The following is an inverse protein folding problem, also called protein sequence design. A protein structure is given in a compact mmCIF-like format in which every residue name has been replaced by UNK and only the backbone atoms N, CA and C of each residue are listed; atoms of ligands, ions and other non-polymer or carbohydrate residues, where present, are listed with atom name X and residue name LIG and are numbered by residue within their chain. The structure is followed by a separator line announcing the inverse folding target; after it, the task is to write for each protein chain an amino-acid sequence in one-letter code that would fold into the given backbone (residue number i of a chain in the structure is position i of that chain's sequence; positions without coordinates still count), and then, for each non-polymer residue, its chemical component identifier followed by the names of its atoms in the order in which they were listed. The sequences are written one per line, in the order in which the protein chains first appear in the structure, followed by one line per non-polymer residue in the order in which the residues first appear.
data_IF_211488813486
#
_entry.id   IF_211488813486
#
_cell.length_a   1.000
_cell.length_b   1.000
_cell.length_c   1.000
_cell.angle_alpha   90.00
_cell.angle_beta   90.00
_cell.angle_gamma   90.00
#
_symmetry.space_group_name_H-M   'P 1'
#
loop_
_entity.id
_entity.type
_entity.pdbx_description
1 polymer ?
#
# COMPACT_ATOMS: atom_id res chain seq x y z
N UNK A 1 4.95 30.32 -0.49
CA UNK A 1 6.17 28.81 -0.41
C UNK A 1 5.75 28.00 -1.21
N UNK A 2 6.66 27.62 -2.42
CA UNK A 2 6.48 26.36 -2.97
C UNK A 2 5.83 25.12 -1.97
N UNK A 3 4.70 24.22 -2.45
CA UNK A 3 4.75 22.90 -2.04
C UNK A 3 5.90 21.89 -1.86
N UNK A 4 6.26 21.35 -0.92
CA UNK A 4 7.24 20.53 -0.17
C UNK A 4 6.68 19.03 -0.74
N UNK A 5 7.30 18.62 -2.15
CA UNK A 5 6.79 17.45 -2.57
C UNK A 5 8.08 16.51 -2.36
N UNK A 6 7.85 15.07 -2.50
CA UNK A 6 8.39 13.85 -2.78
C UNK A 6 9.50 14.27 -3.70
N UNK A 7 9.11 14.83 -4.59
CA UNK A 7 9.67 14.68 -6.14
C UNK A 7 10.74 16.03 -5.66
N UNK A 8 10.43 16.94 -4.95
CA UNK A 8 11.84 18.19 -4.99
C UNK A 8 12.74 17.74 -3.80
N UNK A 9 12.36 16.65 -3.00
CA UNK A 9 13.59 16.19 -1.87
C UNK A 9 14.17 15.70 -2.93
N UNK A 10 13.93 14.81 -3.73
CA UNK A 10 14.66 13.59 -4.38
C UNK A 10 15.10 14.03 -5.52
N UNK A 11 14.59 15.42 -6.05
CA UNK A 11 15.76 15.91 -7.26
C UNK A 11 16.63 16.56 -6.47
N UNK A 12 16.81 16.52 -5.24
CA UNK A 12 17.79 18.10 -4.92
C UNK A 12 18.37 16.61 -4.10
N UNK A 13 18.28 16.27 -3.25
CA UNK A 13 18.97 15.28 -1.81
C UNK A 13 19.62 14.31 -2.85
N UNK A 14 18.75 13.28 -3.65
CA UNK A 14 19.09 11.91 -3.95
C UNK A 14 20.77 11.85 -4.69
N UNK A 15 20.64 12.61 -5.57
CA UNK A 15 22.06 12.28 -6.63
C UNK A 15 23.18 12.36 -5.63
N UNK A 16 23.04 13.50 -4.53
CA UNK A 16 24.28 13.31 -3.56
C UNK A 16 24.14 12.04 -2.68
N UNK A 17 23.40 11.07 -2.39
CA UNK A 17 23.10 10.22 -1.33
C UNK A 17 23.11 9.14 -2.41
N UNK A 18 22.77 8.62 -3.50
CA UNK A 18 23.33 7.61 -4.38
C UNK A 18 24.79 7.56 -4.88
N UNK A 19 25.62 8.61 -4.72
CA UNK A 19 27.02 8.35 -4.75
C UNK A 19 27.74 8.00 -3.84
N UNK A 20 27.41 7.51 -2.20
CA UNK A 20 27.83 7.43 -1.43
C UNK A 20 26.59 6.26 -0.81
N UNK A 21 25.82 5.97 -1.26
CA UNK A 21 25.16 4.87 -0.79
C UNK A 21 24.53 3.32 -1.87
N UNK A 22 25.46 2.84 -1.41
CA UNK A 22 25.15 1.37 -2.77
C UNK A 22 23.65 1.39 -2.52
N UNK A 23 22.99 1.06 -3.78
CA UNK A 23 21.04 0.87 -4.13
C UNK A 23 21.19 -0.11 -4.97
N UNK A 24 20.17 -0.96 -4.58
CA UNK A 24 19.74 -2.22 -5.91
C UNK A 24 19.24 -1.38 -7.38
N UNK A 25 19.21 -1.88 -8.27
CA UNK A 25 18.85 -1.52 -8.96
C UNK A 25 17.45 -0.65 -9.66
N UNK A 26 16.47 -1.51 -8.70
CA UNK A 26 14.98 -1.29 -9.02
C UNK A 26 14.96 0.22 -8.06
N UNK A 27 15.49 0.10 -6.85
CA UNK A 27 15.43 1.38 -5.98
C UNK A 27 16.06 2.78 -6.51
N UNK A 28 16.83 2.27 -7.50
CA UNK A 28 17.50 3.70 -8.34
C UNK A 28 16.49 3.92 -9.69
N UNK A 29 15.95 3.03 -10.02
CA UNK A 29 14.70 3.47 -11.08
C UNK A 29 13.65 4.20 -10.42
N UNK A 30 13.08 3.43 -9.53
CA UNK A 30 12.20 4.48 -8.69
C UNK A 30 12.52 5.66 -8.32
N UNK A 31 13.75 5.91 -7.39
CA UNK A 31 14.10 7.35 -7.28
C UNK A 31 14.13 8.36 -8.47
N UNK A 32 15.02 7.49 -9.73
CA UNK A 32 14.69 8.87 -10.59
C UNK A 32 13.45 8.71 -11.51
N UNK A 33 12.78 7.80 -11.52
CA UNK A 33 11.33 7.98 -12.04
C UNK A 33 10.48 8.79 -11.32
N UNK A 34 10.81 8.62 -9.85
CA UNK A 34 9.86 10.06 -9.19
C UNK A 34 10.49 11.80 -9.30
N UNK A 35 12.45 11.50 -9.62
CA UNK A 35 12.59 12.74 -10.17
C UNK A 35 12.28 13.41 -11.26
N UNK A 36 11.89 12.49 -12.37
CA UNK A 36 11.34 12.68 -13.44
C UNK A 36 10.17 12.86 -14.29
N UNK A 37 9.07 12.88 -12.72
CA UNK A 37 7.76 12.83 -13.35
C UNK A 37 7.41 14.07 -13.62
N UNK A 38 6.47 14.41 -15.02
CA UNK A 38 6.18 15.24 -15.29
C UNK A 38 6.63 16.49 -15.08
N UNK A 39 7.92 16.42 -15.59
CA UNK A 39 9.37 16.50 -16.08
C UNK A 39 9.29 17.27 -17.76
N UNK A 40 10.36 17.76 -18.35
CA UNK A 40 10.46 18.16 -19.85
C UNK A 40 11.28 16.49 -20.06
N UNK A 41 12.02 16.02 -19.15
CA UNK A 41 12.70 14.70 -19.04
C UNK A 41 12.20 13.80 -19.94
N UNK A 42 10.59 13.75 -19.92
CA UNK A 42 9.81 12.61 -20.31
C UNK A 42 9.04 13.22 -21.02
N UNK A 43 9.98 14.41 -21.68
CA UNK A 43 8.55 14.61 -22.94
C UNK A 43 7.36 15.05 -22.60
N UNK A 44 6.25 15.37 -23.66
CA UNK A 44 4.62 15.78 -23.16
C UNK A 44 4.07 15.99 -24.21
N UNK A 45 3.20 17.18 -23.80
CA UNK A 45 2.00 17.95 -25.32
C UNK A 45 2.03 18.99 -24.93
N UNK A 46 1.01 19.76 -26.00
CA UNK A 46 0.64 21.30 -25.65
C UNK A 46 -0.66 21.03 -25.89
N UNK A 47 -1.53 21.64 -25.49
CA UNK A 47 -2.97 21.87 -25.54
C UNK A 47 -3.17 23.19 -25.58
N UNK A 48 -3.90 23.42 -26.57
CA UNK A 48 -4.74 24.71 -26.78
C UNK A 48 -6.07 24.97 -27.08
N UNK A 49 -6.86 26.35 -26.44
CA UNK A 49 -8.18 26.53 -26.41
C UNK A 49 -8.29 26.78 -28.09
N UNK A 50 -9.35 26.23 -29.18
CA UNK A 50 -9.25 26.28 -29.93
C UNK A 50 -9.55 27.94 -30.30
N UNK A 51 -10.48 28.76 -29.20
CA UNK A 51 -10.69 30.27 -29.51
C UNK A 51 -9.48 30.95 -29.12
N UNK A 52 -8.16 30.59 -28.68
CA UNK A 52 -7.31 31.07 -28.12
C UNK A 52 -6.90 31.85 -26.97
N UNK A 53 -7.98 31.03 -26.07
CA UNK A 53 -7.82 31.66 -24.80
C UNK A 53 -6.87 31.34 -23.59
N UNK A 54 -6.64 29.88 -24.29
CA UNK A 54 -5.24 29.32 -23.18
C UNK A 54 -4.28 28.34 -23.92
N UNK A 55 -3.04 28.05 -23.66
CA UNK A 55 -2.64 27.26 -24.14
C UNK A 55 -1.73 26.40 -23.00
N UNK A 56 -1.96 25.39 -22.56
CA UNK A 56 -1.57 24.45 -21.47
C UNK A 56 -0.24 22.95 -22.25
N UNK A 57 0.93 23.42 -21.20
CA UNK A 57 1.89 22.04 -21.51
C UNK A 57 1.59 20.95 -20.30
N UNK A 58 1.57 20.21 -20.89
CA UNK A 58 1.42 18.28 -20.00
C UNK A 58 2.55 17.65 -20.24
N UNK A 59 3.14 17.57 -19.60
CA UNK A 59 4.92 16.48 -19.10
C UNK A 59 4.09 14.85 -18.80
N UNK A 60 4.99 13.98 -19.41
CA UNK A 60 4.09 12.69 -19.41
C UNK A 60 4.74 12.15 -17.79
N UNK A 61 3.84 11.23 -17.43
CA UNK A 61 4.04 10.88 -16.40
C UNK A 61 4.77 9.32 -16.70
N UNK A 62 6.03 9.17 -14.66
CA UNK A 62 7.13 8.22 -15.10
C UNK A 62 5.92 6.70 -15.21
N UNK A 63 4.27 6.46 -15.08
CA UNK A 63 3.92 5.42 -14.45
C UNK A 63 4.24 4.76 -13.27
N UNK A 64 5.54 4.97 -12.75
CA UNK A 64 6.02 3.89 -11.79
C UNK A 64 5.05 4.05 -10.31
N UNK A 65 5.10 2.60 -9.65
CA UNK A 65 4.14 2.19 -9.03
C UNK A 65 4.44 2.81 -6.84
N UNK A 66 5.47 3.09 -7.17
CA UNK A 66 5.91 3.99 -6.00
C UNK A 66 5.67 5.37 -6.25
N UNK A 67 5.96 5.93 -7.36
CA UNK A 67 5.53 7.05 -7.60
C UNK A 67 4.16 7.89 -7.32
N UNK A 68 4.24 8.92 -6.13
CA UNK A 68 3.07 9.38 -5.34
C UNK A 68 2.24 10.22 -6.41
N UNK A 69 2.55 10.49 -7.52
CA UNK A 69 1.46 11.60 -8.15
C UNK A 69 0.76 10.61 -9.11
N UNK A 70 1.54 9.63 -10.16
CA UNK A 70 1.05 8.40 -11.02
C UNK A 70 0.26 7.27 -10.28
N UNK A 71 0.41 6.79 -8.93
CA UNK A 71 -0.47 5.90 -8.07
C UNK A 71 -1.77 6.16 -8.27
N UNK A 72 -2.64 7.39 -8.30
CA UNK A 72 -3.53 7.72 -8.40
C UNK A 72 -4.67 7.03 -8.69
N UNK A 73 -4.61 7.34 -9.93
CA UNK A 73 -5.68 6.67 -10.82
C UNK A 73 -5.76 4.91 -11.04
N UNK A 74 -4.46 4.85 -10.61
CA UNK A 74 -4.24 2.81 -10.76
C UNK A 74 -4.68 2.62 -9.54
N UNK A 75 -4.74 3.43 -8.49
CA UNK A 75 -5.45 3.02 -7.07
C UNK A 75 -6.67 3.44 -6.91
N UNK A 76 -7.44 4.28 -7.74
CA UNK A 76 -8.83 4.42 -8.10
C UNK A 76 -9.67 3.19 -9.24
N UNK A 77 -8.51 2.64 -10.06
CA UNK A 77 -8.98 1.16 -10.47
C UNK A 77 -9.01 -0.06 -10.31
N UNK A 78 -7.99 -0.27 -8.88
CA UNK A 78 -8.12 -1.26 -7.98
C UNK A 78 -9.44 -0.74 -7.42
N UNK A 79 -9.69 0.23 -6.28
CA UNK A 79 -10.53 0.37 -5.76
C UNK A 79 -11.94 0.02 -6.29
N UNK A 80 -12.49 0.30 -7.41
CA UNK A 80 -13.40 0.23 -8.22
C UNK A 80 -13.69 -1.07 -8.18
N UNK A 81 -12.62 -1.96 -8.50
CA UNK A 81 -12.62 -3.41 -9.03
C UNK A 81 -12.85 -4.49 -7.72
N UNK A 82 -12.28 -3.57 -6.39
CA UNK A 82 -12.44 -4.46 -5.18
C UNK A 82 -13.85 -4.66 -5.09
N UNK A 83 -14.15 -3.22 -4.99
CA UNK A 83 -15.70 -2.38 -3.97
C UNK A 83 -16.99 -3.92 -5.10
N UNK A 84 -16.48 -3.61 -6.11
CA UNK A 84 -17.61 -4.62 -7.23
C UNK A 84 -17.84 -6.07 -6.73
N UNK A 85 -16.61 -6.43 -6.14
CA UNK A 85 -16.37 -7.74 -5.84
C UNK A 85 -16.68 -7.96 -4.56
N UNK A 86 -16.79 -7.05 -3.56
CA UNK A 86 -17.05 -7.10 -1.93
C UNK A 86 -18.45 -7.57 -1.92
N UNK A 87 -18.55 -8.63 -0.38
CA UNK A 87 -19.62 -8.43 -0.17
C UNK A 87 -20.81 -7.77 0.56
N UNK A 88 -22.03 -7.66 0.55
CA UNK A 88 -22.62 -7.29 1.54
C UNK A 88 -23.07 -7.93 2.88
N UNK A 89 -21.70 -7.72 3.53
CA UNK A 89 -21.24 -8.03 4.72
C UNK A 89 -20.64 -7.69 5.67
N UNK A 90 -20.57 -7.33 6.70
CA UNK A 90 -19.77 -7.27 8.12
C UNK A 90 -18.10 -7.78 7.83
N UNK A 91 -17.20 -6.99 7.80
CA UNK A 91 -15.76 -7.24 7.17
C UNK A 91 -14.94 -6.92 8.97
N UNK A 92 -14.18 -8.13 9.12
CA UNK A 92 -12.74 -7.47 10.00
C UNK A 92 -11.92 -7.09 9.74
N UNK A 93 -10.94 -6.09 10.02
CA UNK A 93 -9.87 -5.91 9.67
C UNK A 93 -9.10 -5.78 10.75
N UNK A 94 -7.93 -6.97 10.75
CA UNK A 94 -7.02 -7.58 11.23
C UNK A 94 -5.71 -7.69 11.23
N UNK A 95 -4.79 -6.97 11.78
CA UNK A 95 -3.24 -6.62 11.66
C UNK A 95 -2.13 -7.98 12.13
N UNK A 96 -1.96 -7.80 11.02
CA UNK A 96 -0.88 -9.10 11.98
C UNK A 96 0.46 -8.69 11.59
N UNK A 97 1.76 -8.22 12.64
CA UNK A 97 3.25 -7.43 12.69
C UNK A 97 3.83 -8.55 13.25
N UNK A 98 5.11 -8.61 12.67
CA UNK A 98 6.28 -9.17 12.80
C UNK A 98 6.99 -8.34 14.09
N UNK A 99 7.64 -9.18 15.39
CA UNK A 99 9.29 -8.29 15.87
C UNK A 99 9.64 -8.01 15.17
N UNK A 100 10.36 -6.54 15.85
CA UNK A 100 11.55 -5.44 15.07
C UNK A 100 12.23 -6.37 15.31
N UNK A 101 12.81 -7.54 16.19
CA UNK A 101 13.93 -8.22 16.37
C UNK A 101 14.17 -9.02 15.12
N UNK A 102 13.25 -9.10 14.10
CA UNK A 102 13.43 -10.22 12.80
C UNK A 102 13.47 -9.32 11.29
N UNK A 103 13.77 -7.89 12.45
CA UNK A 103 14.07 -6.63 10.85
C UNK A 103 15.58 -7.02 10.16
N UNK A 104 16.18 -7.35 10.85
CA UNK A 104 17.82 -7.83 10.23
C UNK A 104 17.60 -9.00 9.18
N UNK A 105 16.95 -10.00 9.69
CA UNK A 105 16.10 -11.05 8.70
C UNK A 105 15.65 -10.80 7.32
N UNK A 106 14.71 -9.64 7.89
CA UNK A 106 13.47 -9.55 6.94
C UNK A 106 14.43 -8.61 5.54
N UNK A 107 15.16 -7.85 5.84
CA UNK A 107 16.19 -7.10 5.07
C UNK A 107 17.29 -7.88 4.22
N UNK A 108 17.69 -8.96 4.37
CA UNK A 108 18.31 -10.22 3.94
C UNK A 108 17.46 -10.61 3.24
N UNK A 109 16.33 -10.56 3.27
CA UNK A 109 15.50 -12.07 2.81
C UNK A 109 14.43 -11.55 2.57
N UNK A 110 13.70 -10.14 1.74
CA UNK A 110 12.45 -9.81 1.15
C UNK A 110 11.87 -10.81 1.19
N UNK A 111 11.86 -11.23 -0.20
CA UNK A 111 11.48 -11.76 -0.78
C UNK A 111 10.82 -13.54 -0.09
N UNK A 112 11.43 -14.14 0.44
CA UNK A 112 11.29 -15.26 1.18
C UNK A 112 10.36 -15.09 2.23
N UNK A 113 10.72 -13.79 3.34
CA UNK A 113 10.52 -13.50 4.32
C UNK A 113 8.87 -12.88 4.26
N UNK A 114 8.32 -12.32 2.93
CA UNK A 114 7.42 -11.70 2.54
C UNK A 114 6.39 -12.73 2.16
N UNK A 115 6.89 -14.27 1.85
CA UNK A 115 6.26 -15.50 1.57
C UNK A 115 5.60 -15.88 2.62
N UNK A 116 6.80 -16.08 3.39
CA UNK A 116 6.66 -16.91 4.76
C UNK A 116 5.73 -16.12 5.44
N UNK A 117 5.77 -14.70 5.65
CA UNK A 117 4.39 -13.91 6.40
C UNK A 117 3.26 -14.45 6.02
N UNK A 118 2.93 -14.11 4.40
CA UNK A 118 1.71 -14.48 3.82
C UNK A 118 1.28 -15.78 3.95
N UNK A 119 2.10 -16.28 3.85
CA UNK A 119 1.43 -18.16 3.90
C UNK A 119 1.13 -18.37 5.44
N UNK A 120 2.36 -17.89 6.30
CA UNK A 120 1.63 -17.79 7.67
C UNK A 120 0.52 -17.09 8.46
N UNK A 121 0.01 -16.04 7.83
CA UNK A 121 -1.27 -15.23 7.97
C UNK A 121 -2.55 -15.97 7.51
N UNK A 122 -2.15 -16.47 6.36
CA UNK A 122 -3.45 -17.30 5.36
C UNK A 122 -3.50 -18.51 6.18
N UNK A 123 -2.54 -19.26 6.64
CA UNK A 123 -2.59 -20.59 7.20
C UNK A 123 -3.00 -20.49 8.56
N UNK A 124 -2.98 -19.37 9.60
CA UNK A 124 -3.71 -18.92 10.79
C UNK A 124 -5.16 -18.65 10.57
N UNK A 125 -5.38 -17.57 9.53
CA UNK A 125 -7.17 -17.17 9.97
C UNK A 125 -7.61 -18.89 8.98
N UNK A 126 -7.34 -19.15 8.08
CA UNK A 126 -7.74 -20.91 7.57
C UNK A 126 -8.28 -21.38 8.82
N UNK A 127 -6.86 -22.13 9.54
CA UNK A 127 -7.17 -22.99 10.37
C UNK A 127 -8.23 -22.49 11.11
N UNK A 128 -8.30 -21.30 12.16
CA UNK A 128 -9.25 -21.15 12.89
C UNK A 128 -10.65 -20.67 12.57
N UNK A 129 -10.35 -20.46 11.25
CA UNK A 129 -11.73 -19.72 10.94
C UNK A 129 -13.13 -21.30 10.37
N UNK A 130 -11.95 -22.20 9.79
CA UNK A 130 -12.36 -23.33 9.15
C UNK A 130 -13.28 -24.11 10.70
N UNK A 131 -12.55 -23.70 11.79
CA UNK A 131 -12.85 -24.11 13.42
C UNK A 131 -14.48 -24.43 13.15
N UNK A 132 -15.10 -25.42 13.43
CA UNK A 132 -16.98 -25.13 14.13
C UNK A 132 -17.31 -24.50 15.19
N UNK A 133 -16.07 -24.35 15.62
CA UNK A 133 -16.01 -23.48 17.21
C UNK A 133 -16.20 -22.25 16.89
N UNK A 134 -15.39 -21.64 15.51
CA UNK A 134 -15.69 -20.35 15.50
C UNK A 134 -16.45 -19.22 14.20
N UNK A 135 -16.39 -20.21 13.11
CA UNK A 135 -17.01 -19.90 11.78
C UNK A 135 -17.36 -21.63 11.19
N UNK A 136 -16.44 -22.54 11.38
CA UNK A 136 -16.72 -23.73 10.29
C UNK A 136 -17.38 -23.44 8.81
N UNK A 137 -16.44 -22.59 8.43
CA UNK A 137 -16.47 -22.09 7.03
C UNK A 137 -15.42 -21.26 6.25
N UNK A 138 -14.99 -21.47 5.29
CA UNK A 138 -14.06 -20.54 4.23
C UNK A 138 -14.26 -19.35 4.27
N UNK A 139 -13.82 -18.04 4.94
CA UNK A 139 -14.18 -17.13 4.71
C UNK A 139 -13.32 -16.39 3.05
N UNK A 140 -14.20 -14.78 2.86
CA UNK A 140 -13.03 -14.12 2.03
C UNK A 140 -12.24 -13.41 2.66
N UNK A 141 -10.94 -13.58 2.07
CA UNK A 141 -9.46 -12.41 2.64
C UNK A 141 -9.31 -11.98 1.85
N UNK A 142 -9.06 -10.44 2.00
CA UNK A 142 -8.24 -9.77 1.04
C UNK A 142 -6.76 -8.83 2.19
N UNK A 143 -5.69 -9.52 1.65
CA UNK A 143 -4.27 -9.45 2.40
C UNK A 143 -3.64 -8.03 1.89
N UNK A 144 -3.13 -7.28 2.72
CA UNK A 144 -1.65 -6.21 1.70
C UNK A 144 -0.40 -6.28 2.90
N UNK A 145 0.59 -6.32 2.11
CA UNK A 145 1.83 -6.09 2.85
C UNK A 145 1.77 -4.92 2.84
N UNK A 146 2.50 -4.30 4.18
CA UNK A 146 3.08 -2.89 4.65
C UNK A 146 3.97 -3.42 5.54
N UNK A 147 5.51 -2.33 4.77
CA UNK A 147 6.76 -2.56 5.21
C UNK A 147 7.01 -1.23 6.24
N UNK A 148 6.18 -0.51 6.44
CA UNK A 148 6.33 0.81 6.90
C UNK A 148 5.48 1.37 8.29
N UNK A 149 6.01 2.54 9.16
CA UNK A 149 5.41 2.68 10.06
C UNK A 149 5.09 4.11 9.95
N UNK A 150 4.38 4.48 11.01
CA UNK A 150 3.84 5.99 10.37
C UNK A 150 5.61 7.50 10.38
N UNK A 151 6.32 6.73 11.23
CA UNK A 151 7.50 7.06 11.26
C UNK A 151 8.31 6.61 9.79
N UNK A 152 7.99 6.20 8.84
CA UNK A 152 8.62 5.57 8.13
C UNK A 152 9.55 4.79 7.93
N UNK A 153 9.55 3.94 9.27
CA UNK A 153 10.88 2.56 10.15
C UNK A 153 10.23 1.82 9.34
N UNK A 154 10.91 0.60 9.30
CA UNK A 154 10.56 -0.86 8.84
C UNK A 154 9.67 -1.53 9.84
N UNK A 155 8.61 -1.70 9.18
CA UNK A 155 7.66 -2.06 10.36
C UNK A 155 6.93 -3.36 9.39
N UNK A 156 7.40 -4.53 9.21
CA UNK A 156 6.57 -5.49 8.10
C UNK A 156 5.64 -5.88 8.93
N UNK A 157 3.98 -6.02 8.56
CA UNK A 157 3.13 -5.90 8.62
C UNK A 157 1.73 -5.92 7.94
N UNK A 158 0.98 -7.14 7.88
CA UNK A 158 0.41 -7.42 6.75
C UNK A 158 -1.38 -7.16 7.50
N UNK A 159 -2.42 -6.10 6.25
CA UNK A 159 -3.24 -5.89 6.89
C UNK A 159 -4.27 -6.88 6.19
N UNK A 160 -5.22 -7.24 7.19
CA UNK A 160 -6.47 -8.80 6.37
C UNK A 160 -7.73 -8.23 6.45
N UNK A 161 -8.30 -7.92 5.44
CA UNK A 161 -10.00 -7.65 5.85
C UNK A 161 -10.42 -8.86 5.46
N UNK A 162 -11.13 -9.70 5.83
CA UNK A 162 -11.75 -10.87 6.28
C UNK A 162 -13.47 -10.73 6.70
N UNK A 163 -13.96 -11.27 5.44
CA UNK A 163 -15.51 -11.77 5.43
C UNK A 163 -16.12 -11.65 6.83
N UNK A 164 -17.39 -11.02 7.54
CA UNK A 164 -18.04 -11.70 8.88
C UNK A 164 -18.81 -12.30 8.57
N UNK A 165 -18.13 -13.66 7.54
CA UNK A 165 -19.23 -14.81 7.51
C UNK A 165 -17.98 -16.11 6.25
N UNK A 166 -18.33 -17.22 5.82
CA UNK A 166 -17.80 -18.01 5.00
C UNK A 166 -19.05 -19.09 3.99
N UNK A 167 -18.83 -19.60 3.01
CA UNK A 167 -19.52 -20.74 2.56
C UNK A 167 -19.03 -21.72 2.95
N UNK A 168 -20.18 -22.40 3.41
CA UNK A 168 -19.94 -23.88 4.22
C UNK A 168 -20.05 -24.64 3.09
N UNK A 169 -19.42 -25.99 3.46
CA UNK A 169 -19.47 -27.28 2.23
C UNK A 169 -20.89 -27.60 1.77
N UNK A 170 -21.86 -27.52 2.56
CA UNK A 170 -23.51 -27.86 2.26
C UNK A 170 -23.65 -26.53 0.82
N UNK A 171 -22.53 -25.33 0.74
CA UNK A 171 -22.97 -24.27 -0.41
C UNK A 171 -23.96 -23.36 0.93
N UNK A 172 -23.73 -23.27 1.98
CA UNK A 172 -24.89 -22.30 2.71
C UNK A 172 -23.74 -21.13 3.16
N UNK A 173 -24.33 -20.03 3.37
CA UNK A 173 -23.21 -18.72 3.64
C UNK A 173 -23.63 -19.23 5.46
N UNK A 174 -22.98 -19.12 6.28
CA UNK A 174 -22.97 -18.92 7.26
C UNK A 174 -21.82 -17.39 8.10
N UNK A 175 -22.66 -16.59 8.26
CA UNK A 175 -22.18 -15.71 9.42
C UNK A 175 -21.75 -15.65 10.97
N UNK A 176 -20.82 -15.17 11.50
CA UNK A 176 -19.88 -14.78 12.66
C UNK A 176 -20.97 -14.76 13.72
N UNK A 177 -20.83 -15.51 14.98
CA UNK A 177 -21.97 -15.41 15.83
C UNK A 177 -21.67 -14.14 16.58
N UNK A 178 -22.81 -13.08 16.59
CA UNK A 178 -22.21 -11.81 17.57
C UNK A 178 -21.78 -11.07 16.92
N UNK A 179 -21.09 -11.27 15.31
CA UNK A 179 -19.74 -10.10 15.18
C UNK A 179 -18.61 -10.35 15.52
N UNK A 180 -18.55 -11.41 16.27
CA UNK A 180 -17.48 -11.66 16.97
C UNK A 180 -16.87 -12.67 15.71
N UNK A 181 -15.80 -12.05 15.45
CA UNK A 181 -14.04 -13.03 14.11
C UNK A 181 -13.74 -13.95 15.05
N UNK A 182 -12.53 -13.32 15.74
CA UNK A 182 -11.50 -14.65 16.97
C UNK A 182 -11.21 -13.93 17.84
N UNK A 183 -10.97 -14.57 19.04
CA UNK A 183 -10.08 -14.21 19.96
C UNK A 183 -8.35 -13.67 19.75
N UNK A 184 -8.63 -12.27 19.85
CA UNK A 184 -6.78 -11.71 19.17
C UNK A 184 -5.82 -12.74 19.95
N UNK A 185 -5.83 -12.79 21.01
CA UNK A 185 -5.12 -13.58 21.68
C UNK A 185 -4.40 -15.03 21.58
N UNK A 186 -5.24 -16.11 20.73
CA UNK A 186 -5.79 -17.02 20.44
C UNK A 186 -4.83 -16.65 19.04
N UNK A 187 -6.11 -15.90 17.67
CA UNK A 187 -4.95 -15.51 16.93
C UNK A 187 -3.25 -15.28 16.86
N UNK A 188 -2.89 -14.34 17.52
CA UNK A 188 -1.66 -14.38 17.77
C UNK A 188 -0.69 -15.15 18.13
N UNK A 189 -1.30 -16.56 19.17
CA UNK A 189 -0.41 -17.46 19.29
C UNK A 189 -0.07 -18.74 18.40
N UNK A 190 -1.23 -19.02 17.38
CA UNK A 190 -1.13 -19.17 16.47
C UNK A 190 -0.53 -18.71 15.15
N UNK A 191 -0.24 -17.62 14.85
CA UNK A 191 0.24 -17.02 14.11
C UNK A 191 1.88 -17.45 14.44
N UNK A 192 2.03 -16.57 15.39
CA UNK A 192 3.72 -17.07 15.76
C UNK A 192 3.91 -18.25 15.81
N UNK A 193 3.74 -19.30 16.54
CA UNK A 193 3.78 -20.85 16.15
C UNK A 193 3.54 -21.17 14.68
N UNK A 194 2.84 -20.86 13.72
CA UNK A 194 3.01 -20.72 12.81
C UNK A 194 4.37 -20.15 11.53
N UNK A 195 4.04 -18.65 12.17
CA UNK A 195 5.37 -17.99 11.41
C UNK A 195 6.86 -18.34 12.17
N UNK A 196 7.14 -19.01 13.06
CA UNK A 196 8.43 -19.35 13.70
C UNK A 196 8.58 -20.43 13.17
N UNK A 197 7.64 -21.64 13.17
CA UNK A 197 8.06 -22.88 12.27
C UNK A 197 8.36 -22.46 10.81
N UNK A 198 7.69 -21.72 10.11
CA UNK A 198 8.22 -21.37 8.73
C UNK A 198 9.27 -20.62 8.91
N UNK A 199 9.88 -20.39 9.25
CA UNK A 199 11.20 -19.29 9.31
C UNK A 199 12.21 -20.32 10.04
N UNK A 200 12.33 -21.21 10.82
CA UNK A 200 12.84 -22.57 11.23
C UNK A 200 13.11 -23.73 10.04
N UNK A 201 12.41 -23.72 9.06
CA UNK A 201 11.94 -24.64 8.19
C UNK A 201 13.05 -23.99 7.24
N UNK A 202 12.70 -22.86 6.87
CA UNK A 202 13.29 -21.77 6.03
C UNK A 202 15.28 -22.22 6.29
N UNK A 203 15.57 -21.47 7.44
CA UNK A 203 16.78 -22.21 8.00
C UNK A 203 17.23 -23.06 7.59
N UNK A 204 16.44 -24.57 7.70
CA UNK A 204 17.21 -25.41 8.14
C UNK A 204 17.60 -26.30 6.47
N UNK A 205 16.70 -25.16 5.15
CA UNK A 205 16.76 -25.98 4.07
C UNK A 205 17.19 -24.81 3.38
N UNK A 206 18.42 -24.09 4.00
CA UNK A 206 19.11 -23.23 3.17
C UNK A 206 18.60 -21.98 2.48
N UNK A 207 17.33 -21.74 3.22
CA UNK A 207 16.36 -20.64 1.70
C UNK A 207 16.26 -18.97 2.74
N UNK A 208 17.39 -18.83 3.83
CA UNK A 208 17.47 -17.58 4.34
C UNK A 208 19.12 -17.43 4.35
N UNK A 209 19.15 -16.22 4.17
CA UNK A 209 20.95 -15.67 4.09
C UNK A 209 20.62 -15.13 5.43
N UNK A 210 21.76 -15.43 6.36
CA UNK A 210 22.30 -14.86 7.52
C UNK A 210 22.76 -13.77 7.85
N UNK A 211 21.74 -12.49 8.02
CA UNK A 211 22.85 -11.40 8.53
C UNK A 211 23.78 -11.46 9.40
N UNK A 212 24.92 -10.87 9.51
CA UNK A 212 25.73 -10.40 10.36
C UNK A 212 25.03 -9.87 11.63
N UNK A 213 25.89 -9.64 13.17
CA UNK A 213 26.82 -10.77 13.52
C UNK A 213 26.27 -11.74 14.04
N UNK A 214 25.00 -12.36 13.90
CA UNK A 214 24.01 -13.58 14.28
C UNK A 214 24.64 -14.91 13.40
N UNK A 215 25.32 -15.52 14.12
CA UNK A 215 24.75 -17.07 13.39
C UNK A 215 24.03 -17.96 13.49
N UNK A 216 23.54 -19.05 12.90
CA UNK A 216 22.37 -19.45 13.06
C UNK A 216 21.97 -20.63 14.54
N UNK A 217 22.67 -20.97 15.31
CA UNK A 217 22.51 -20.87 16.41
C UNK A 217 21.97 -20.01 16.72
N UNK A 218 22.42 -18.47 16.92
CA UNK A 218 22.12 -17.30 17.66
C UNK A 218 20.86 -17.19 16.96
N UNK A 219 20.57 -17.17 15.68
CA UNK A 219 19.18 -16.69 15.28
C UNK A 219 18.00 -17.63 15.80
N UNK A 220 18.01 -19.18 15.86
CA UNK A 220 17.41 -20.49 16.41
C UNK A 220 17.49 -19.76 17.98
N UNK A 221 17.89 -19.52 18.79
CA UNK A 221 17.97 -18.95 19.88
C UNK A 221 17.07 -18.04 20.12
N UNK A 222 17.44 -16.85 19.03
CA UNK A 222 16.43 -15.59 19.06
C UNK A 222 14.75 -16.38 18.98
N UNK A 223 14.73 -16.98 17.77
CA UNK A 223 13.35 -17.75 17.37
C UNK A 223 12.62 -18.47 18.78
N UNK A 224 13.68 -19.17 19.38
CA UNK A 224 13.26 -19.65 20.71
C UNK A 224 12.51 -18.38 21.84
N UNK A 225 13.42 -17.91 21.79
CA UNK A 225 12.92 -16.35 22.66
C UNK A 225 11.80 -15.71 22.10
N UNK A 226 11.80 -15.53 21.67
CA UNK A 226 10.14 -14.91 20.20
C UNK A 226 8.82 -16.06 20.68
N UNK A 227 9.20 -17.38 20.98
CA UNK A 227 8.71 -18.35 21.13
C UNK A 227 7.68 -17.81 22.65
N UNK A 228 8.62 -17.47 23.52
CA UNK A 228 7.99 -16.92 24.70
C UNK A 228 6.22 -16.00 24.78
N UNK A 229 5.28 -16.97 25.30
CA UNK A 229 4.07 -16.34 25.57
C UNK A 229 4.00 -15.21 26.32
N UNK A 230 5.10 -14.57 27.59
CA UNK A 230 5.14 -13.15 27.90
C UNK A 230 5.92 -12.70 27.71
N UNK A 231 7.00 -13.06 26.66
CA UNK A 231 8.30 -11.75 26.41
C UNK A 231 8.22 -11.76 24.94
N UNK A 232 6.86 -11.71 24.47
CA UNK A 232 6.95 -11.42 22.98
C UNK A 232 6.39 -10.20 22.19
N UNK A 233 6.96 -9.89 21.24
CA UNK A 233 6.59 -8.49 20.48
C UNK A 233 5.87 -8.48 19.78
N UNK A 234 5.04 -9.82 19.47
CA UNK A 234 4.02 -9.81 18.22
C UNK A 234 2.88 -9.68 18.45
N UNK A 235 2.19 -8.93 17.80
CA UNK A 235 1.02 -8.10 18.12
C UNK A 235 0.06 -8.72 16.62
N UNK A 236 -1.06 -8.53 17.17
CA UNK A 236 -2.34 -8.93 16.22
C UNK A 236 -3.48 -8.06 16.48
N UNK A 237 -3.75 -7.12 16.14
CA UNK A 237 -5.12 -6.60 16.43
C UNK A 237 -5.95 -7.23 15.45
N UNK A 238 -7.53 -7.07 16.25
CA UNK A 238 -8.84 -7.66 15.40
C UNK A 238 -9.23 -5.91 15.18
N UNK A 239 -9.56 -5.48 14.56
CA UNK A 239 -10.10 -3.76 14.73
C UNK A 239 -11.58 -3.70 14.38
N UNK A 240 -12.87 -3.30 14.91
CA UNK A 240 -14.08 -3.43 14.73
C UNK A 240 -14.50 -3.65 13.62
N UNK A 241 -15.61 -3.77 13.55
CA UNK A 241 -16.64 -4.28 12.65
C UNK A 241 -16.62 -3.20 11.19
N UNK A 242 -16.67 -3.34 10.15
CA UNK A 242 -16.55 -2.17 9.12
C UNK A 242 -17.57 -3.46 8.50
N UNK A 243 -19.20 -2.13 8.28
CA UNK A 243 -19.70 -2.31 7.34
C UNK A 243 -19.62 -2.12 5.98
N UNK A 244 -20.17 -3.66 5.20
CA UNK A 244 -19.72 -3.44 3.78
C UNK A 244 -18.07 -3.57 3.65
N UNK A 245 -17.28 -2.97 4.65
CA UNK A 245 -16.06 -3.06 4.35
C UNK A 245 -15.43 -2.22 3.34
N UNK A 246 -15.72 -1.28 2.45
CA UNK A 246 -15.77 0.10 1.61
C UNK A 246 -14.51 0.64 2.51
N UNK A 247 -14.46 1.47 3.42
CA UNK A 247 -13.71 1.66 4.24
C UNK A 247 -12.39 1.49 4.69
N UNK A 248 -12.50 0.13 4.91
CA UNK A 248 -11.05 -0.65 4.70
C UNK A 248 -10.24 -0.94 3.21
N UNK A 249 -11.24 -1.09 2.63
CA UNK A 249 -10.71 -1.55 1.05
C UNK A 249 -9.85 -0.38 0.72
N UNK A 250 -10.88 1.02 0.63
CA UNK A 250 -10.19 2.72 0.22
C UNK A 250 -8.87 2.71 0.85
N UNK A 251 -8.61 2.53 2.63
CA UNK A 251 -7.30 2.39 3.20
C UNK A 251 -6.33 1.75 2.43
N UNK A 252 -6.81 0.02 1.84
CA UNK A 252 -5.80 -1.09 2.28
C UNK A 252 -5.50 0.15 -0.15
N UNK A 253 -6.25 0.30 -0.46
CA UNK A 253 -5.87 0.72 -2.04
C UNK A 253 -4.85 1.75 -2.25
N UNK A 254 -4.92 3.17 -0.96
CA UNK A 254 -4.15 4.30 -1.36
C UNK A 254 -3.32 3.23 -0.64
N UNK A 255 -2.50 2.55 0.13
CA UNK A 255 -0.88 2.11 0.95
C UNK A 255 -0.66 0.86 0.23
N UNK A 256 -0.93 0.49 -0.94
CA UNK A 256 -0.96 -0.75 -2.38
C UNK A 256 0.28 -0.26 -3.27
N UNK A 257 -0.26 1.47 -3.53
CA UNK A 257 0.63 2.09 -4.44
C UNK A 257 0.91 3.57 -3.81
N UNK A 258 2.42 4.14 -4.54
CA UNK A 258 2.54 5.85 -4.10
C UNK A 258 3.56 5.73 -2.56
N UNK A 259 3.99 4.43 -2.61
CA UNK A 259 5.33 4.63 -1.83
C UNK A 259 4.74 5.27 0.26
N UNK A 260 5.25 4.84 1.02
CA UNK A 260 5.19 5.15 2.27
C UNK A 260 4.58 6.36 2.91
N UNK A 261 4.52 7.46 2.18
CA UNK A 261 4.16 8.91 2.83
C UNK A 261 3.64 9.52 1.21
N UNK A 262 2.46 10.18 1.33
CA UNK A 262 2.29 11.15 0.34
C UNK A 262 2.80 12.56 0.50
N UNK A 263 2.37 13.26 -0.40
CA UNK A 263 3.42 14.89 -0.19
C UNK A 263 2.17 15.50 0.72
N UNK A 264 0.94 15.43 0.60
CA UNK A 264 -0.21 16.16 1.67
C UNK A 264 0.24 15.54 3.32
N UNK A 265 1.46 14.57 3.45
CA UNK A 265 2.09 14.39 4.50
C UNK A 265 3.43 15.30 5.16
N UNK A 266 4.12 15.53 4.00
CA UNK A 266 5.17 16.64 3.87
C UNK A 266 5.04 18.13 4.02
N UNK A 267 5.86 18.70 5.27
CA UNK A 267 5.19 19.94 5.92
C UNK A 267 6.19 20.88 5.47
N UNK A 268 7.70 20.62 5.43
CA UNK A 268 8.69 21.44 5.13
C UNK A 268 10.34 20.49 4.97
N UNK A 269 11.03 21.13 4.15
CA UNK A 269 11.97 21.06 3.69
C UNK A 269 13.14 21.76 3.39
N UNK A 270 14.39 22.19 4.05
CA UNK A 270 15.23 22.93 4.21
C UNK A 270 16.59 22.88 2.94
N UNK A 271 16.76 21.63 2.51
CA UNK A 271 17.66 21.26 2.14
C UNK A 271 18.76 20.16 2.76
N UNK A 272 18.67 20.28 4.36
CA UNK A 272 19.72 19.13 4.87
C UNK A 272 18.67 18.38 5.85
N UNK A 273 17.24 19.08 6.01
CA UNK A 273 16.38 18.21 6.94
C UNK A 273 14.89 17.90 6.58
N UNK A 274 14.10 16.99 6.03
CA UNK A 274 12.53 16.69 6.18
C UNK A 274 11.50 17.06 7.52
N UNK A 275 10.65 17.71 7.37
CA UNK A 275 9.40 17.56 8.36
C UNK A 275 8.22 16.99 7.62
N UNK A 276 7.83 16.02 8.46
CA UNK A 276 6.30 15.30 7.82
C UNK A 276 4.96 15.56 8.72
N UNK A 277 4.05 14.55 8.49
CA UNK A 277 3.18 14.42 9.99
C UNK A 277 3.12 13.36 10.12
N UNK A 278 3.09 12.54 11.10
CA UNK A 278 2.50 11.23 11.79
C UNK A 278 1.87 11.38 12.79
N UNK A 279 0.99 9.83 13.37
CA UNK A 279 0.21 10.06 14.06
C UNK A 279 0.87 9.76 15.38
N UNK A 280 0.48 10.68 16.56
CA UNK A 280 1.16 10.26 17.85
C UNK A 280 1.04 8.32 18.46
N UNK A 281 1.46 8.44 18.89
CA UNK A 281 2.04 6.59 19.42
C UNK A 281 0.84 7.16 20.88
N UNK A 282 -0.17 5.80 21.17
CA UNK A 282 -1.16 5.79 21.96
C UNK A 282 -1.10 5.95 23.25
N UNK A 283 0.40 5.83 23.36
CA UNK A 283 1.12 6.45 24.78
C UNK A 283 1.56 7.98 25.02
N UNK A 284 1.89 8.60 23.95
CA UNK A 284 1.75 10.34 23.85
C UNK A 284 0.39 11.07 23.99
N UNK A 285 -0.15 10.04 23.53
CA UNK A 285 -2.31 10.54 23.01
C UNK A 285 -2.62 10.76 24.76
N UNK A 286 -2.53 12.15 24.92
CA UNK A 286 -3.23 12.78 26.01
C UNK A 286 -4.74 12.09 25.44
N UNK A 287 -5.65 11.96 26.76
CA UNK A 287 -6.74 12.14 25.98
C UNK A 287 -7.79 12.94 25.32
N UNK A 288 -7.65 12.63 24.16
CA UNK A 288 -8.79 13.79 23.59
C UNK A 288 -8.01 14.28 21.99
N UNK A 289 -6.46 14.19 22.21
CA UNK A 289 -6.14 14.98 21.49
C UNK A 289 -5.54 13.66 20.11
N UNK A 290 -5.88 13.57 18.90
CA UNK A 290 -6.16 12.77 17.83
C UNK A 290 -5.00 13.78 16.95
N UNK A 291 -4.32 14.99 17.64
CA UNK A 291 -3.65 15.93 16.58
C UNK A 291 -2.45 15.29 15.77
N UNK A 292 -2.27 15.17 14.42
CA UNK A 292 -0.84 14.70 13.76
C UNK A 292 0.21 15.70 14.59
N UNK A 293 1.21 14.59 14.73
CA UNK A 293 2.50 14.89 15.08
C UNK A 293 3.21 15.40 14.06
N UNK A 294 4.71 16.50 14.31
CA UNK A 294 4.99 16.93 13.42
C UNK A 294 6.92 15.93 13.86
N UNK A 295 7.13 15.17 13.16
CA UNK A 295 8.62 14.93 12.90
C UNK A 295 9.74 15.20 11.89
N UNK A 296 11.07 15.55 11.98
CA UNK A 296 11.94 16.56 11.71
C UNK A 296 12.98 15.22 11.41
N UNK A 297 13.50 15.16 10.48
CA UNK A 297 14.82 13.87 10.53
C UNK A 297 15.69 14.29 9.27
N UNK A 298 16.80 13.99 9.41
CA UNK A 298 17.91 14.39 7.94
C UNK A 298 17.40 14.18 6.70
N UNK A 299 17.64 14.62 5.46
CA UNK A 299 17.38 13.95 4.68
C UNK A 299 17.82 12.74 4.52
N UNK A 300 18.81 12.49 4.42
CA UNK A 300 19.63 11.37 4.67
C UNK A 300 19.12 9.83 4.76
N UNK A 301 18.73 10.27 6.10
CA UNK A 301 17.40 9.25 7.31
C UNK A 301 16.07 9.42 6.17
N UNK A 302 15.52 10.50 5.75
CA UNK A 302 14.46 10.17 5.13
C UNK A 302 14.24 9.54 3.99
N UNK A 303 15.26 9.53 2.98
CA UNK A 303 15.56 8.81 2.05
C UNK A 303 15.92 7.51 2.13
N UNK A 304 16.35 7.41 2.87
CA UNK A 304 17.27 6.05 3.65
C UNK A 304 15.45 5.00 3.80
N UNK A 305 14.85 5.79 4.85
CA UNK A 305 13.74 5.16 5.63
C UNK A 305 12.38 4.75 4.18
N UNK A 306 12.81 5.98 3.35
CA UNK A 306 12.09 5.77 2.23
C UNK A 306 12.10 4.66 1.07
N UNK A 307 13.49 4.69 0.78
CA UNK A 307 13.72 4.09 -0.27
C UNK A 307 13.82 1.96 0.28
N UNK A 308 13.98 1.74 1.78
CA UNK A 308 14.02 0.58 2.24
C UNK A 308 11.94 0.41 1.80
N UNK A 309 11.27 0.75 1.31
CA UNK A 309 9.62 0.47 0.92
C UNK A 309 9.90 0.37 -0.09
N UNK A 310 10.88 0.72 -1.06
CA UNK A 310 10.43 -0.05 -2.83
C UNK A 310 10.16 -0.96 -3.06
N UNK A 311 9.60 -1.68 -3.39
CA UNK A 311 8.64 -3.36 -3.87
C UNK A 311 10.33 -3.96 -5.07
N UNK A 312 10.49 -4.84 -4.60
CA UNK A 312 11.25 -5.70 -5.61
C UNK A 312 10.40 -5.62 -7.14
N UNK A 313 10.86 -6.01 -7.69
CA UNK A 313 10.18 -6.54 -9.21
C UNK A 313 9.29 -7.49 -9.15
N UNK A 314 8.20 -7.64 -9.95
CA UNK A 314 7.24 -8.62 -9.32
C UNK A 314 6.62 -9.08 -7.98
N UNK A 315 7.27 -8.31 -7.43
CA UNK A 315 6.33 -8.46 -5.90
C UNK A 315 5.30 -8.10 -5.85
N UNK A 316 4.18 -9.24 -5.56
CA UNK A 316 2.97 -8.98 -5.13
C UNK A 316 2.78 -8.65 -3.56
N UNK A 317 2.48 -7.14 -3.17
CA UNK A 317 2.02 -6.74 -1.94
C UNK A 317 0.54 -6.98 -1.25
N UNK A 318 -0.35 -7.43 -2.45
CA UNK A 318 -1.47 -7.72 -1.99
C UNK A 318 -1.79 -9.44 -2.46
N UNK A 319 -2.92 -9.38 -2.13
CA UNK A 319 -3.58 -11.31 -1.85
C UNK A 319 -4.73 -11.76 -1.44
N UNK A 320 -5.26 -12.47 -2.31
CA UNK A 320 -6.57 -12.91 -1.95
C UNK A 320 -6.57 -14.03 -1.83
N UNK A 321 -7.43 -15.02 -1.07
CA UNK A 321 -8.10 -16.32 -0.26
C UNK A 321 -9.03 -16.20 -0.19
N UNK A 322 -9.61 -17.41 -0.13
CA UNK A 322 -11.31 -18.02 0.19
C UNK A 322 -11.92 -17.51 -0.81
N UNK A 323 -12.68 -16.96 -0.42
CA UNK A 323 -13.97 -16.59 -1.81
C UNK A 323 -13.62 -15.02 -2.25
N UNK A 324 -12.59 -14.58 -2.13
CA UNK A 324 -11.92 -13.28 -2.97
C UNK A 324 -10.84 -14.16 -3.61
N UNK A 325 -10.59 -14.97 -3.78
CA UNK A 325 -9.68 -15.91 -4.72
C UNK A 325 -10.26 -15.86 -6.11
N UNK A 326 -9.57 -15.61 -7.25
CA UNK A 326 -9.98 -15.56 -8.62
C UNK A 326 -10.82 -16.98 -8.51
N UNK A 327 -9.95 -17.74 -8.11
CA UNK A 327 -10.46 -19.39 -8.52
C UNK A 327 -11.98 -19.86 -8.15
N UNK A 328 -12.61 -19.11 -6.52
CA UNK A 328 -13.71 -19.32 -6.04
C UNK A 328 -14.41 -18.39 -6.33
N UNK A 329 -14.79 -18.13 -7.67
CA UNK A 329 -16.14 -16.79 -8.36
C UNK A 329 -16.88 -17.39 -8.06
N UNK A 330 -17.07 -18.72 -8.71
CA UNK A 330 -18.51 -19.53 -8.33
C UNK A 330 -19.19 -19.18 -6.56
N UNK A 331 -18.19 -19.96 -6.07
CA UNK A 331 -18.69 -19.51 -4.39
C UNK A 331 -18.67 -18.15 -4.11
N UNK A 332 -18.40 -17.22 -4.91
CA UNK A 332 -18.45 -15.80 -4.34
C UNK A 332 -19.84 -15.60 -5.18
N UNK A 333 -20.39 -16.03 -5.97
CA UNK A 333 -21.22 -15.74 -6.67
C UNK A 333 -22.62 -16.36 -5.95
N UNK A 334 -22.29 -17.69 -5.55
CA UNK A 334 -23.55 -18.00 -4.57
C UNK A 334 -23.66 -17.54 -3.35
N UNK A 335 -22.47 -16.78 -2.47
CA UNK A 335 -22.57 -15.69 -1.48
C UNK A 335 -23.41 -14.64 -1.61
N UNK A 336 -23.21 -14.24 -2.74
CA UNK A 336 -23.81 -13.12 -3.50
C UNK A 336 -25.37 -13.05 -3.67
N UNK A 337 -26.01 -14.21 -3.96
CA UNK A 337 -27.35 -14.69 -4.53
C UNK A 337 -27.97 -14.78 -3.77
N UNK A 338 -27.21 -15.83 -1.91
CA UNK A 338 -28.26 -15.72 -1.11
C UNK A 338 -27.99 -14.99 -0.25
N UNK A 339 -27.31 -13.99 -0.16
CA UNK A 339 -27.24 -12.50 0.35
C UNK A 339 -28.22 -10.94 -0.46
N UNK A 340 -28.65 -11.39 -1.44
CA UNK A 340 -29.31 -10.82 -2.19
C UNK A 340 -28.54 -9.59 -3.11
N UNK A 341 -27.40 -9.52 -3.78
CA UNK A 341 -26.46 -9.16 -4.19
C UNK A 341 -26.50 -9.63 -6.01
N UNK A 342 -26.64 -8.63 -6.78
CA UNK A 342 -26.25 -8.89 -7.88
C UNK A 342 -24.97 -9.52 -8.32
N UNK A 343 -24.75 -10.28 -9.70
CA UNK A 343 -23.46 -11.27 -9.63
C UNK A 343 -22.49 -9.48 -9.94
N UNK A 344 -21.09 -10.54 -9.85
CA UNK A 344 -19.70 -9.40 -9.85
C UNK A 344 -20.40 -8.55 -11.49
N UNK A 345 -20.77 -7.44 -11.59
CA UNK A 345 -20.27 -6.59 -12.58
C UNK A 345 -18.87 -5.59 -12.70
N UNK A 346 -18.15 -6.46 -13.19
CA UNK A 346 -16.33 -5.62 -13.40
C UNK A 346 -16.60 -4.32 -14.19
N UNK A 347 -16.43 -3.54 -13.35
CA UNK A 347 -16.49 -1.78 -13.75
C UNK A 347 -15.43 -1.50 -15.03
N UNK A 348 -16.24 -0.82 -15.79
CA UNK A 348 -15.17 -0.21 -16.69
C UNK A 348 -13.89 0.48 -16.51
N UNK A 349 -13.05 0.48 -16.99
CA UNK A 349 -11.55 1.26 -16.35
C UNK A 349 -11.26 2.48 -16.62
N UNK A 350 -11.82 3.02 -15.31
CA UNK A 350 -11.67 4.54 -14.91
C UNK A 350 -10.79 5.28 -15.74
N UNK A 351 -11.15 6.25 -16.83
CA UNK A 351 -10.14 7.16 -17.16
C UNK A 351 -10.07 8.47 -16.12
N UNK A 352 -8.95 9.33 -16.10
CA UNK A 352 -8.75 9.88 -15.44
C UNK A 352 -9.78 11.80 -15.64
N UNK A 353 -10.30 11.55 -16.42
CA UNK A 353 -11.37 12.53 -16.61
C UNK A 353 -12.51 12.04 -15.88
N UNK A 354 -12.81 10.81 -15.86
CA UNK A 354 -14.14 10.63 -15.34
C UNK A 354 -13.43 10.33 -13.98
N UNK A 355 -12.55 10.50 -13.48
CA UNK A 355 -12.24 10.34 -12.05
C UNK A 355 -12.22 11.81 -11.37
N UNK A 356 -11.36 12.74 -11.87
CA UNK A 356 -11.89 14.06 -11.79
C UNK A 356 -13.14 15.02 -11.69
N UNK A 357 -14.23 14.47 -12.65
CA UNK A 357 -15.77 14.88 -12.54
C UNK A 357 -16.00 13.71 -11.16
N UNK A 358 -15.91 12.74 -11.10
CA UNK A 358 -16.31 12.39 -10.04
C UNK A 358 -15.78 13.37 -8.16
N UNK A 359 -15.10 14.10 -8.82
CA UNK A 359 -14.41 14.34 -7.13
C UNK A 359 -15.24 15.92 -7.76
N UNK A 360 -15.84 16.49 -8.44
CA UNK A 360 -16.16 17.78 -8.48
C UNK A 360 -15.13 18.69 -9.14
N UNK A 361 -13.38 17.85 -9.57
CA UNK A 361 -12.79 18.88 -9.96
C UNK A 361 -13.05 19.27 -11.60
N UNK A 362 -13.19 20.72 -12.06
CA UNK A 362 -13.23 21.10 -12.88
C UNK A 362 -12.26 20.48 -14.48
N UNK A 363 -12.83 19.59 -15.42
CA UNK A 363 -12.25 18.73 -16.23
C UNK A 363 -10.95 19.82 -16.73
N UNK A 364 -9.62 19.40 -16.57
CA UNK A 364 -8.66 19.55 -16.73
C UNK A 364 -8.06 19.72 -18.54
N UNK A 365 -9.11 18.86 -19.05
CA UNK A 365 -9.04 18.96 -20.94
C UNK A 365 -9.70 20.03 -21.48
N UNK A 366 -11.19 21.06 -20.70
CA UNK A 366 -11.09 22.30 -21.14
C UNK A 366 -10.84 23.47 -20.30
N UNK A 367 -11.31 24.50 -21.61
CA UNK A 367 -10.89 25.77 -21.04
C UNK A 367 -11.53 26.53 -20.05
N UNK A 368 -11.13 27.02 -19.15
CA UNK A 368 -11.64 27.22 -17.78
C UNK A 368 -12.96 29.06 -18.64
N UNK A 369 -12.41 29.34 -19.54
CA UNK A 369 -12.87 30.90 -20.25
C UNK A 369 -14.12 30.48 -20.98
N UNK A 370 -14.28 29.30 -21.86
CA UNK A 370 -15.07 29.08 -23.11
C UNK A 370 -15.76 27.84 -22.66
N UNK A 371 -15.01 26.84 -21.90
CA UNK A 371 -15.92 25.26 -21.71
C UNK A 371 -15.53 24.27 -23.01
N UNK A 372 -14.86 25.29 -23.92
CA UNK A 372 -14.23 23.86 -25.45
C UNK A 372 -13.13 23.24 -24.66
N UNK A 373 -13.30 21.85 -25.40
CA UNK A 373 -11.95 20.90 -25.50
C UNK A 373 -10.83 21.72 -26.13
N UNK A 374 -9.48 21.78 -25.31
CA UNK A 374 -8.42 21.97 -25.51
C UNK A 374 -8.02 20.74 -26.73
N UNK A 375 -7.45 21.06 -27.80
CA UNK A 375 -6.75 20.51 -28.65
C UNK A 375 -5.19 20.28 -28.53
N UNK A 376 -5.21 19.30 -29.20
CA UNK A 376 -3.76 18.95 -29.14
C UNK A 376 -2.59 19.62 -30.35
N UNK A 377 -1.97 20.79 -29.96
CA UNK A 377 -1.47 21.58 -30.74
C UNK A 377 0.19 21.15 -31.09
N UNK A 378 1.22 20.49 -30.32
CA UNK A 378 2.03 19.70 -30.21
C UNK A 378 2.67 18.99 -29.37
N UNK A 379 3.60 18.29 -29.77
CA UNK A 379 4.37 17.07 -29.00
C UNK A 379 6.28 18.03 -28.51
N UNK A 380 5.78 17.67 -27.63
CA UNK A 380 7.55 17.59 -26.99
C UNK A 380 7.95 16.86 -26.42
N UNK A 381 9.29 16.33 -27.32
CA UNK A 381 10.17 15.23 -27.49
C UNK A 381 10.83 14.97 -26.03
N UNK A 382 11.55 14.02 -25.85
CA UNK A 382 11.70 13.56 -24.57
C UNK A 382 12.94 14.41 -24.08
N UNK A 383 13.19 15.16 -22.83
CA UNK A 383 14.39 16.25 -22.86
C UNK A 383 14.05 17.53 -23.84
N UNK A 384 13.14 17.72 -24.30
CA UNK A 384 12.95 19.05 -25.23
C UNK A 384 12.26 20.05 -24.01
N UNK A 385 12.42 21.12 -24.64
CA UNK A 385 11.77 22.58 -24.60
C UNK A 385 10.46 22.20 -25.00
N UNK A 386 9.59 23.48 -24.30
CA UNK A 386 7.95 23.38 -24.76
C UNK A 386 8.48 24.77 -26.44
N UNK A 387 7.37 24.63 -27.08
CA UNK A 387 7.38 25.42 -28.22
C UNK A 387 7.32 27.11 -27.76
N UNK A 388 7.81 28.26 -28.59
CA UNK A 388 8.08 28.98 -27.96
C UNK A 388 6.68 30.11 -28.02
N UNK A 389 5.52 29.21 -28.67
CA UNK A 389 4.06 29.96 -28.20
C UNK A 389 3.96 30.39 -27.10
N UNK A 390 4.47 29.58 -25.87
CA UNK A 390 3.95 29.57 -24.77
C UNK A 390 4.14 30.37 -23.42
N UNK A 391 5.62 31.46 -24.20
CA UNK A 391 6.42 32.05 -23.26
C UNK A 391 5.42 33.60 -22.51
N UNK A 392 4.35 32.93 -22.52
CA UNK A 392 3.20 34.04 -22.09
C UNK A 392 1.87 33.51 -21.15
N UNK A 393 1.93 32.02 -21.35
CA UNK A 393 1.01 31.50 -20.54
C UNK A 393 1.20 30.94 -18.78
N UNK A 394 0.97 31.62 -18.30
CA UNK A 394 1.00 31.13 -17.05
C UNK A 394 1.18 29.40 -16.31
N UNK A 395 2.15 29.10 -16.33
CA UNK A 395 2.51 27.72 -15.55
C UNK A 395 1.59 27.09 -14.65
N UNK A 396 0.58 26.31 -14.76
CA UNK A 396 -0.58 25.99 -13.76
C UNK A 396 -0.35 25.12 -13.17
#
# INVERSE_FOLDING_TARGET
MALVTLQTIFQDAFPAYEQTHPLPAHVRKAARAIMQCRTAVLGGHVQACPDGHMARVWYNSCRHRSCPQCAYLQTERWLALQQARLLACDHSHVIFTLPHDLNPLWLANVPVMTTLLLQAVRATLGTLLADPKYLGAPPGILAALHTWSQTLVLHPHVHCLVTGGGLTAAGDWKAVRNGFLLPARVVMAVFRGKMRAAIRHALACGALTLPEPLGPQQWLNLLHRLGHPRKTKWHVRIMERYRYGAGVVTYLARSLRGGPIKNSRLVAYDGDRVTFTCRARPEEATAGSASPQRMTVPVADFLQRWLLHVPAPQSRVGRFYGLYHHTHAEALGLCRAQRGQPPVVIPVALDWQTVCAQRGEVHPERCPTCGQLLVDTGVIPRGGAPPPVLTGAQAA
#
